data_IF_094287276362
#
_entry.id   IF_094287276362
#
_cell.length_a   1.000
_cell.length_b   1.000
_cell.length_c   1.000
_cell.angle_alpha   90.00
_cell.angle_beta   90.00
_cell.angle_gamma   90.00
#
_symmetry.space_group_name_H-M   'P 1'
#
loop_
_entity.id
_entity.type
_entity.pdbx_description
1 polymer ?
#
# COMPACT_ATOMS: atom_id res chain seq x y z
N UNK A 1 3.47 10.66 23.20
CA UNK A 1 2.44 9.55 21.75
C UNK A 1 2.13 10.71 20.74
N UNK A 2 2.44 10.56 19.90
CA UNK A 2 1.65 11.01 18.71
C UNK A 2 0.79 9.98 17.38
N UNK A 3 -1.19 10.63 17.96
CA UNK A 3 -1.90 9.95 17.80
C UNK A 3 -2.13 10.45 16.32
N UNK A 4 -1.88 9.17 15.53
CA UNK A 4 -2.19 9.75 13.92
C UNK A 4 -3.48 8.94 13.93
N UNK A 5 -4.77 9.93 13.55
CA UNK A 5 -6.11 9.28 13.69
C UNK A 5 -6.79 9.33 12.59
N UNK A 6 -7.17 8.42 11.45
CA UNK A 6 -8.14 8.25 10.45
C UNK A 6 -7.35 8.23 9.16
N UNK A 7 -5.47 7.89 9.39
CA UNK A 7 -5.35 7.49 8.07
C UNK A 7 -5.83 6.35 7.49
N UNK A 8 -6.10 6.36 6.22
CA UNK A 8 -6.15 5.40 5.44
C UNK A 8 -5.24 4.46 4.86
N UNK A 9 -4.91 3.14 4.96
CA UNK A 9 -4.05 2.58 4.47
C UNK A 9 -4.40 1.43 3.76
N UNK A 10 -2.97 1.18 2.39
CA UNK A 10 -2.93 -0.03 1.86
C UNK A 10 -2.56 -1.27 2.40
N UNK A 11 -3.22 -2.45 2.03
CA UNK A 11 -2.20 -4.00 2.19
C UNK A 11 -1.99 -4.54 1.08
N UNK A 12 -1.11 -5.07 0.85
CA UNK A 12 -0.23 -5.98 0.37
C UNK A 12 -1.59 -7.04 -0.86
N UNK A 13 -3.21 -6.82 -0.36
CA UNK A 13 -3.57 -7.66 -1.05
C UNK A 13 -5.13 -6.93 -0.99
N UNK A 14 -5.03 -5.62 -1.32
CA UNK A 14 -5.46 -4.53 -1.77
C UNK A 14 -5.88 -3.41 -0.57
N UNK A 15 -6.94 -2.03 -1.66
CA UNK A 15 -7.16 -0.92 -0.39
C UNK A 15 -8.01 -1.83 0.96
N UNK A 16 -7.89 -1.64 2.13
CA UNK A 16 -8.00 -1.35 3.36
C UNK A 16 -7.81 -0.45 3.83
N UNK A 17 -9.20 -0.06 4.61
CA UNK A 17 -9.02 1.34 5.38
C UNK A 17 -8.67 1.09 6.84
N UNK A 18 -7.92 1.31 7.30
CA UNK A 18 -7.75 1.78 9.24
C UNK A 18 -7.61 2.55 9.76
N UNK A 19 -8.22 2.93 11.13
CA UNK A 19 -7.80 3.79 11.74
C UNK A 19 -6.53 3.08 12.74
N UNK A 20 -5.09 4.03 12.64
CA UNK A 20 -4.17 3.77 14.09
C UNK A 20 -4.81 4.44 15.25
N UNK A 21 -4.82 2.73 16.26
CA UNK A 21 -5.58 3.22 17.38
C UNK A 21 -4.73 3.76 18.77
N UNK A 22 -3.34 2.86 18.38
CA UNK A 22 -2.15 3.21 19.53
C UNK A 22 -1.20 2.89 18.68
N UNK A 23 -0.11 3.11 19.46
CA UNK A 23 1.59 2.99 18.92
C UNK A 23 2.15 2.80 19.89
N UNK A 24 2.76 1.39 19.97
CA UNK A 24 3.55 1.09 21.64
C UNK A 24 4.81 0.52 20.91
N UNK A 25 5.69 1.81 21.89
CA UNK A 25 7.04 1.29 21.75
C UNK A 25 7.37 0.76 23.19
N UNK A 26 8.51 -0.22 23.08
CA UNK A 26 9.17 -1.10 24.31
C UNK A 26 10.26 -0.17 24.32
N UNK A 27 11.25 -0.04 25.03
CA UNK A 27 12.26 0.38 26.10
C UNK A 27 13.49 -0.88 25.42
N UNK A 28 14.13 -0.41 25.21
CA UNK A 28 15.35 -1.46 24.16
C UNK A 28 15.07 -2.08 23.31
N UNK A 29 13.64 -1.94 22.28
CA UNK A 29 13.45 -2.78 21.51
C UNK A 29 13.06 -1.85 20.03
N UNK A 30 14.11 -1.91 19.29
CA UNK A 30 14.11 -1.61 17.40
C UNK A 30 12.58 -1.67 16.99
N UNK A 31 11.79 -1.99 17.77
CA UNK A 31 10.45 -2.23 16.86
C UNK A 31 9.47 -1.64 17.62
N UNK A 32 8.50 -0.89 16.53
CA UNK A 32 7.43 -0.72 17.28
C UNK A 32 6.08 -1.55 16.93
N UNK A 33 5.00 -1.55 17.95
CA UNK A 33 3.47 -1.97 17.64
C UNK A 33 2.72 -0.64 17.35
N UNK A 34 2.05 -1.21 16.34
CA UNK A 34 0.82 -0.39 15.89
C UNK A 34 -0.49 -1.76 15.66
N UNK A 35 -1.52 -1.03 17.06
CA UNK A 35 -2.66 -1.28 17.10
C UNK A 35 -3.46 -0.32 16.13
N UNK A 36 -4.33 -1.75 15.11
CA UNK A 36 -5.23 -1.18 13.97
C UNK A 36 -6.23 -1.65 14.11
N UNK A 37 -7.59 -0.72 13.57
CA UNK A 37 -8.73 -1.30 13.57
C UNK A 37 -9.83 -0.80 12.36
N UNK A 38 -9.79 -1.66 11.25
CA UNK A 38 -10.77 -1.62 10.61
C UNK A 38 -12.21 -0.79 10.48
N UNK A 39 -12.52 -0.72 9.10
CA UNK A 39 -13.99 -0.13 8.94
C UNK A 39 -15.12 -1.06 9.93
N UNK A 40 -14.89 -2.37 9.82
CA UNK A 40 -15.65 -3.51 10.67
C UNK A 40 -15.34 -3.36 11.66
N UNK A 41 -14.48 -3.06 12.30
CA UNK A 41 -14.31 -2.92 13.86
C UNK A 41 -13.47 -3.73 14.10
N UNK A 42 -12.47 -4.71 13.26
CA UNK A 42 -11.29 -5.58 13.71
C UNK A 42 -10.64 -5.29 13.97
N UNK A 43 -9.77 -5.77 14.66
CA UNK A 43 -8.50 -5.18 15.44
C UNK A 43 -7.55 -5.79 14.79
N UNK A 44 -6.23 -4.95 14.39
CA UNK A 44 -4.51 -6.02 13.91
C UNK A 44 -3.91 -5.29 14.70
N UNK A 45 -2.72 -6.29 15.21
CA UNK A 45 -1.37 -5.91 15.38
C UNK A 45 -0.30 -5.73 14.47
N UNK A 46 0.29 -4.80 14.13
CA UNK A 46 1.36 -5.22 13.39
C UNK A 46 2.88 -4.89 14.13
N UNK A 47 3.86 -5.36 14.02
CA UNK A 47 4.81 -4.74 14.28
C UNK A 47 5.67 -4.26 12.79
N UNK A 48 5.97 -2.71 13.74
CA UNK A 48 6.78 -2.11 12.40
C UNK A 48 8.15 -1.96 12.86
N UNK A 49 9.46 -2.64 12.03
CA UNK A 49 10.88 -2.23 12.44
C UNK A 49 11.36 -0.37 12.32
N UNK A 50 11.83 -0.22 13.03
CA UNK A 50 12.67 1.26 12.85
C UNK A 50 14.10 1.07 13.10
N UNK A 51 15.01 1.72 13.08
CA UNK A 51 16.61 1.99 12.82
C UNK A 51 16.36 3.08 13.90
N UNK A 52 16.19 4.37 13.70
CA UNK A 52 16.27 5.72 14.27
C UNK A 52 15.21 6.69 14.64
N UNK A 53 14.99 7.36 14.86
CA UNK A 53 13.92 8.54 15.01
C UNK A 53 12.58 8.33 15.07
N UNK A 54 11.50 9.67 15.46
CA UNK A 54 10.61 9.66 15.84
C UNK A 54 9.24 8.70 14.90
N UNK A 55 8.81 7.98 15.73
CA UNK A 55 7.62 7.31 14.21
C UNK A 55 7.00 7.76 13.25
N UNK A 56 6.54 9.35 13.82
CA UNK A 56 6.58 10.05 12.80
C UNK A 56 7.58 10.58 11.40
N UNK A 57 9.00 10.42 11.87
CA UNK A 57 9.64 10.80 10.93
C UNK A 57 10.38 9.64 9.84
N UNK A 58 9.59 8.18 10.56
CA UNK A 58 9.85 6.97 9.82
C UNK A 58 8.56 6.39 9.01
N UNK A 59 7.44 7.08 9.38
CA UNK A 59 6.24 7.01 8.79
C UNK A 59 5.94 7.80 7.70
N UNK A 60 6.67 9.18 7.75
CA UNK A 60 7.13 10.56 6.43
C UNK A 60 8.20 9.86 5.89
N UNK A 61 9.10 9.03 6.16
CA UNK A 61 10.27 9.02 5.16
C UNK A 61 10.55 7.37 4.49
N UNK A 62 9.88 7.02 3.32
CA UNK A 62 9.63 6.50 2.05
C UNK A 62 10.87 5.08 2.46
N UNK A 63 11.48 5.07 3.10
CA UNK A 63 12.73 3.97 2.61
C UNK A 63 12.05 3.06 3.72
N UNK A 64 11.32 2.57 4.22
CA UNK A 64 10.20 1.48 4.85
C UNK A 64 9.72 0.80 4.56
N UNK A 65 9.99 -0.49 4.93
CA UNK A 65 8.89 -1.65 4.95
C UNK A 65 7.62 -0.95 5.17
N UNK A 66 6.78 -0.17 6.08
CA UNK A 66 6.05 -0.07 6.76
C UNK A 66 5.13 1.03 5.12
N UNK A 67 6.02 1.88 4.69
CA UNK A 67 5.52 2.70 3.55
C UNK A 67 5.62 2.24 2.32
N UNK A 68 5.95 0.67 2.35
CA UNK A 68 5.57 -0.15 1.23
C UNK A 68 4.47 -0.79 1.12
N UNK A 69 4.09 -1.20 2.37
CA UNK A 69 2.65 -1.39 2.50
C UNK A 69 1.56 -1.28 3.14
N UNK A 70 1.69 0.43 3.36
CA UNK A 70 1.09 0.72 3.72
C UNK A 70 0.75 2.35 3.33
N UNK A 71 -0.39 3.25 2.49
CA UNK A 71 -0.42 4.46 2.62
C UNK A 71 -0.68 5.57 3.51
N UNK A 72 -0.25 6.78 3.59
CA UNK A 72 -0.67 7.52 4.70
C UNK A 72 -1.63 8.76 4.44
N UNK A 73 -2.93 8.95 4.70
CA UNK A 73 -3.71 9.67 4.74
C UNK A 73 -4.91 9.34 3.42
N UNK A 74 -5.49 10.38 2.98
CA UNK A 74 -6.85 10.15 1.76
C UNK A 74 -5.87 9.70 0.64
N UNK A 75 -5.96 8.49 0.18
CA UNK A 75 -5.49 8.31 -0.78
C UNK A 75 -6.28 8.50 -2.02
N UNK A 76 -8.09 8.71 -1.71
CA UNK A 76 -8.48 9.46 -3.18
C UNK A 76 -7.97 10.79 -3.35
N UNK A 77 -7.73 11.51 -2.44
CA UNK A 77 -6.94 12.90 -2.48
C UNK A 77 -5.68 13.15 -3.08
N UNK A 78 -5.10 11.63 -2.35
CA UNK A 78 -4.05 11.39 -3.24
C UNK A 78 -3.52 11.11 -4.96
N UNK A 79 -5.10 10.62 -5.36
CA UNK A 79 -4.90 10.13 -6.51
C UNK A 79 -5.99 10.62 -6.94
N UNK A 80 -6.74 11.94 -7.55
CA UNK A 80 -7.58 12.63 -7.85
C UNK A 80 -8.40 12.29 -9.03
N UNK A 81 -7.30 11.61 -10.03
CA UNK A 81 -7.87 11.62 -11.51
C UNK A 81 -8.41 9.44 -11.68
N UNK A 82 -8.37 8.86 -10.39
CA UNK A 82 -8.85 7.42 -10.44
C UNK A 82 -10.58 7.63 -10.49
N UNK A 83 -11.31 7.64 -10.92
CA UNK A 83 -12.33 6.90 -11.08
C UNK A 83 -12.77 6.00 -10.33
N UNK A 84 -14.48 6.60 -9.88
CA UNK A 84 -15.03 5.81 -8.88
C UNK A 84 -14.94 3.74 -9.38
N UNK A 85 -15.31 3.52 -10.57
CA UNK A 85 -15.50 2.36 -11.07
C UNK A 85 -14.48 2.08 -10.79
N UNK A 86 -13.10 2.32 -10.85
CA UNK A 86 -11.43 2.16 -10.74
C UNK A 86 -11.70 1.59 -9.27
N UNK A 87 -11.90 2.46 -8.34
CA UNK A 87 -11.94 2.71 -6.85
C UNK A 87 -12.59 1.53 -6.75
N UNK A 88 -14.12 1.11 -7.25
CA UNK A 88 -14.49 -0.11 -6.82
C UNK A 88 -13.54 -1.37 -7.58
N UNK A 89 -13.06 -1.31 -8.48
CA UNK A 89 -11.84 -2.41 -8.47
C UNK A 89 -11.04 -2.58 -7.78
N UNK A 90 -10.34 -1.67 -7.42
CA UNK A 90 -9.42 -1.10 -6.19
C UNK A 90 -9.78 -2.35 -4.99
N UNK A 91 -10.92 -1.71 -4.61
CA UNK A 91 -11.56 -2.23 -2.92
C UNK A 91 -11.74 -3.62 -3.64
N UNK A 92 -11.30 -4.16 -4.30
CA UNK A 92 -11.67 -5.88 -4.70
C UNK A 92 -10.79 -6.48 -5.29
N UNK A 93 -9.73 -6.05 -5.26
CA UNK A 93 -8.08 -6.90 -5.49
C UNK A 93 -8.36 -6.97 -7.04
N UNK A 94 -8.73 -6.58 -7.82
CA UNK A 94 -9.04 -7.20 -9.74
C UNK A 94 -8.47 -5.73 -10.41
N UNK A 95 -7.73 -6.10 -11.11
CA UNK A 95 -6.85 -5.40 -12.37
C UNK A 95 -8.05 -5.45 -13.47
N UNK A 96 -7.89 -4.77 -14.51
CA UNK A 96 -8.42 -4.73 -16.25
C UNK A 96 -7.08 -4.06 -16.41
N UNK A 97 -7.15 -4.45 -18.16
CA UNK A 97 -6.34 -3.69 -19.13
C UNK A 97 -6.65 -2.37 -19.17
N UNK A 98 -5.77 -1.29 -19.41
CA UNK A 98 -5.92 -0.21 -19.35
C UNK A 98 -5.85 0.68 -18.10
N UNK A 99 -5.65 0.04 -17.35
CA UNK A 99 -5.29 0.33 -15.87
C UNK A 99 -3.54 0.70 -15.96
N UNK A 100 -3.58 1.82 -14.75
CA UNK A 100 -2.55 2.37 -14.83
C UNK A 100 -1.51 1.54 -13.31
N UNK A 101 -0.09 1.47 -14.00
CA UNK A 101 0.89 0.73 -12.47
C UNK A 101 0.24 1.22 -11.29
N UNK A 102 0.22 2.59 -11.09
CA UNK A 102 -0.47 2.72 -9.33
C UNK A 102 -2.09 2.34 -9.36
N UNK A 103 -2.67 2.34 -10.26
CA UNK A 103 -3.74 1.60 -10.14
C UNK A 103 -4.26 0.34 -9.84
N UNK A 104 -2.98 -0.74 -10.36
CA UNK A 104 -2.82 -2.02 -10.25
C UNK A 104 -1.90 -1.89 -9.32
N UNK A 105 -1.30 -1.34 -8.73
CA UNK A 105 -0.64 -1.48 -7.28
C UNK A 105 -1.35 -1.09 -6.28
N UNK A 106 -2.62 -0.11 -6.12
CA UNK A 106 -3.34 -0.06 -5.08
C UNK A 106 -4.41 -1.09 -4.94
N UNK A 107 -4.70 -2.02 -6.12
CA UNK A 107 -5.40 -3.12 -6.27
C UNK A 107 -4.76 -4.49 -5.70
N UNK A 108 -3.67 -4.64 -5.42
CA UNK A 108 -2.91 -5.82 -5.77
C UNK A 108 -1.58 -6.15 -4.67
N UNK A 109 -1.55 -4.66 -4.05
CA UNK A 109 -0.12 -4.13 -3.68
C UNK A 109 1.41 -4.38 -4.34
N UNK A 110 2.58 -4.42 -3.61
CA UNK A 110 3.66 -4.46 -4.13
C UNK A 110 3.75 -5.52 -4.60
N UNK A 111 4.45 -5.76 -6.03
CA UNK A 111 4.30 -6.98 -7.23
C UNK A 111 5.59 -7.59 -6.42
N UNK A 112 6.30 -9.13 -6.27
CA UNK A 112 7.85 -10.12 -5.83
C UNK A 112 8.55 -9.65 -6.74
N UNK A 113 8.08 -9.42 -8.05
CA UNK A 113 9.35 -8.73 -8.73
C UNK A 113 8.98 -8.06 -9.78
N UNK A 114 9.97 -7.05 -10.48
CA UNK A 114 9.54 -6.11 -11.40
C UNK A 114 10.75 -6.46 -12.73
N UNK A 115 10.26 -6.44 -13.86
CA UNK A 115 11.71 -6.27 -14.59
C UNK A 115 11.09 -5.65 -15.56
N UNK A 116 12.17 -4.63 -15.94
CA UNK A 116 11.80 -3.46 -16.89
C UNK A 116 12.73 -3.78 -18.11
N UNK A 117 12.12 -3.53 -19.26
CA UNK A 117 12.65 -3.67 -20.57
C UNK A 117 12.50 -1.86 -21.17
N UNK A 118 13.75 -2.06 -22.03
CA UNK A 118 13.72 -0.47 -23.13
C UNK A 118 12.32 -0.50 -23.54
N UNK A 119 12.52 1.07 -23.78
CA UNK A 119 10.85 1.18 -24.70
C UNK A 119 9.70 0.82 -24.11
N UNK A 120 9.42 1.49 -22.20
CA UNK A 120 8.31 1.55 -21.97
C UNK A 120 7.80 0.30 -21.58
N UNK A 121 8.15 -0.99 -21.78
CA UNK A 121 7.59 -2.06 -21.59
C UNK A 121 8.34 -2.60 -19.48
N UNK A 122 7.12 -2.77 -19.13
CA UNK A 122 7.88 -3.33 -17.58
C UNK A 122 6.70 -4.66 -17.64
N UNK A 123 7.50 -5.93 -16.53
CA UNK A 123 6.58 -7.12 -16.05
C UNK A 123 6.43 -6.94 -14.81
N UNK A 124 5.32 -6.78 -13.89
CA UNK A 124 5.01 -7.62 -12.61
C UNK A 124 4.51 -8.63 -12.14
N UNK A 125 5.39 -9.61 -11.70
CA UNK A 125 5.23 -10.55 -11.08
C UNK A 125 4.87 -10.83 -9.93
N UNK A 126 3.41 -11.22 -9.30
CA UNK A 126 2.63 -11.68 -8.02
C UNK A 126 2.49 -13.47 -8.21
N UNK A 127 2.43 -13.37 -6.92
CA UNK A 127 2.32 -15.03 -6.95
C UNK A 127 1.42 -15.90 -7.81
N UNK A 128 0.07 -15.12 -8.15
CA UNK A 128 -0.59 -16.12 -9.21
C UNK A 128 -1.11 -15.54 -10.13
N UNK A 129 -0.11 -14.45 -10.73
CA UNK A 129 -0.38 -13.67 -11.88
C UNK A 129 0.86 -13.04 -12.32
N UNK A 130 0.91 -12.37 -13.38
CA UNK A 130 1.94 -11.84 -14.08
C UNK A 130 0.83 -10.26 -14.86
N UNK A 131 1.46 -9.10 -14.58
CA UNK A 131 0.72 -8.10 -15.33
C UNK A 131 2.16 -7.44 -16.29
N UNK A 132 1.42 -7.59 -17.74
CA UNK A 132 2.66 -6.65 -18.71
C UNK A 132 1.59 -5.36 -18.95
N UNK A 133 2.95 -4.17 -18.77
CA UNK A 133 2.69 -3.10 -19.02
C UNK A 133 3.45 -2.39 -20.08
N UNK A 134 2.47 -1.26 -20.81
CA UNK A 134 3.15 -0.48 -21.67
C UNK A 134 2.69 0.82 -21.48
N UNK A 135 3.80 1.87 -21.28
CA UNK A 135 3.62 3.43 -21.23
C UNK A 135 2.75 3.30 -20.04
N UNK A 136 3.28 2.18 -18.63
CA UNK A 136 2.77 2.79 -17.64
C UNK A 136 0.98 2.21 -17.01
N UNK A 137 0.58 1.19 -18.61
CA UNK A 137 -0.77 0.69 -19.07
C UNK A 137 -0.94 -0.69 -18.80
N UNK A 138 -1.42 -1.05 -18.19
CA UNK A 138 -1.86 -2.38 -18.42
C UNK A 138 -2.39 -2.83 -19.75
N UNK A 139 -2.06 -3.58 -20.29
CA UNK A 139 -1.98 -4.52 -21.42
C UNK A 139 -2.59 -5.98 -21.28
N UNK A 140 -1.75 -6.58 -20.72
CA UNK A 140 -1.70 -8.00 -20.46
C UNK A 140 -1.40 -8.65 -19.30
N UNK A 141 -3.19 -9.87 -18.99
CA UNK A 141 -2.63 -10.30 -17.73
C UNK A 141 -2.19 -11.80 -17.92
N UNK A 142 -1.42 -12.40 -16.96
CA UNK A 142 -1.08 -13.71 -17.55
C UNK A 142 -2.09 -14.69 -16.05
#
# INVERSE_FOLDING_TARGET
TTRLVGSEMCIETGYTQFTIKNIISQNNSPYVFLELENIDGKNYKIKAAFTHTSVVDVILQSDNYFTDLFGIGNLRTKYPNITEEVWNMISRGKVRKGMTTDECRLALGNPMRIHIVTGGYETWSYERKTLDFTNKKLDRIH
#
